data_IF_945589115596
#
_entry.id   IF_945589115596
#
_cell.length_a   1.000
_cell.length_b   1.000
_cell.length_c   1.000
_cell.angle_alpha   90.00
_cell.angle_beta   90.00
_cell.angle_gamma   90.00
#
_symmetry.space_group_name_H-M   'P 1'
#
loop_
_entity.id
_entity.type
_entity.pdbx_description
1 polymer ?
#
# COMPACT_ATOMS: atom_id res chain seq x y z
N UNK A 1 7.35 -2.45 6.32
CA UNK A 1 7.34 -2.17 4.78
C UNK A 1 7.83 -3.01 3.91
N UNK A 2 6.76 -3.41 3.15
CA UNK A 2 7.01 -4.32 2.28
C UNK A 2 8.15 -3.60 1.06
N UNK A 3 9.10 -4.99 0.69
CA UNK A 3 10.14 -4.86 -0.03
C UNK A 3 9.75 -4.78 -1.63
N UNK A 4 10.13 -4.41 -2.56
CA UNK A 4 10.15 -4.11 -4.11
C UNK A 4 10.20 -5.87 -4.37
N UNK A 5 10.95 -6.42 -4.09
CA UNK A 5 10.51 -8.34 -4.56
C UNK A 5 9.49 -9.13 -4.13
N UNK A 6 8.33 -8.96 -3.06
CA UNK A 6 7.49 -8.75 -2.43
C UNK A 6 6.50 -8.37 -3.52
N UNK A 7 6.64 -7.33 -3.64
CA UNK A 7 5.63 -6.38 -4.34
C UNK A 7 5.42 -7.44 -5.90
N UNK A 8 6.89 -7.67 -6.66
CA UNK A 8 6.56 -8.40 -7.38
C UNK A 8 6.34 -9.65 -7.42
N UNK A 9 6.18 -10.44 -6.78
CA UNK A 9 5.61 -12.17 -6.52
C UNK A 9 4.42 -11.41 -6.41
N UNK A 10 3.67 -10.39 -6.04
CA UNK A 10 2.15 -10.61 -5.92
C UNK A 10 1.38 -9.89 -6.99
N UNK A 11 2.37 -9.21 -7.78
CA UNK A 11 1.88 -8.09 -8.65
C UNK A 11 2.18 -9.06 -10.32
N UNK A 12 3.23 -9.61 -10.57
CA UNK A 12 3.95 -10.34 -11.55
C UNK A 12 4.55 -8.81 -12.80
N UNK A 13 4.73 -7.60 -11.65
CA UNK A 13 5.55 -6.81 -11.88
C UNK A 13 7.26 -6.76 -12.03
N UNK A 14 7.91 -6.51 -12.64
CA UNK A 14 9.71 -6.90 -12.45
C UNK A 14 10.03 -5.99 -10.99
N UNK A 15 10.66 -6.39 -10.68
CA UNK A 15 11.26 -6.08 -9.40
C UNK A 15 11.98 -4.64 -9.52
N UNK A 16 12.53 -4.85 -11.04
CA UNK A 16 13.40 -3.38 -11.08
C UNK A 16 12.41 -2.20 -11.15
N UNK A 17 11.06 -2.41 -11.68
CA UNK A 17 10.05 -1.78 -12.72
C UNK A 17 9.62 -0.88 -11.00
N UNK A 18 9.31 -2.02 -9.97
CA UNK A 18 8.80 -1.93 -8.57
C UNK A 18 9.95 -0.92 -7.59
N UNK A 19 11.27 -1.15 -7.92
CA UNK A 19 12.14 -0.22 -7.69
C UNK A 19 12.44 0.91 -8.12
N UNK A 20 11.87 1.12 -8.99
CA UNK A 20 11.78 2.96 -9.67
C UNK A 20 10.53 3.28 -9.43
N UNK A 21 9.53 2.54 -9.66
CA UNK A 21 8.22 3.50 -9.07
C UNK A 21 8.66 3.80 -7.45
N UNK A 22 9.31 3.24 -6.60
CA UNK A 22 8.89 3.68 -5.03
C UNK A 22 10.48 4.05 -4.95
N UNK A 23 11.13 4.48 -5.62
CA UNK A 23 12.53 5.49 -5.21
C UNK A 23 12.51 6.43 -6.26
N UNK A 24 11.97 6.79 -7.33
CA UNK A 24 11.96 7.67 -8.31
C UNK A 24 10.86 8.59 -8.38
N UNK A 25 10.88 9.68 -7.81
CA UNK A 25 9.13 10.88 -7.35
C UNK A 25 9.05 10.89 -9.24
N UNK A 26 9.76 10.80 -10.28
CA UNK A 26 9.44 11.53 -11.16
C UNK A 26 8.64 10.01 -12.15
N UNK A 27 8.87 8.81 -11.62
CA UNK A 27 8.20 8.03 -12.33
C UNK A 27 7.09 7.86 -12.27
N UNK A 28 6.52 8.34 -13.71
CA UNK A 28 5.02 7.77 -13.89
C UNK A 28 4.33 6.52 -13.74
N UNK A 29 3.57 5.92 -12.68
CA UNK A 29 3.14 4.89 -13.11
C UNK A 29 1.62 4.41 -13.74
N UNK A 30 2.05 3.29 -14.64
CA UNK A 30 1.05 3.24 -16.17
C UNK A 30 -0.20 2.98 -15.00
N UNK A 31 -1.20 2.92 -15.83
CA UNK A 31 -2.48 2.89 -15.43
C UNK A 31 -2.72 1.22 -15.37
N UNK A 32 -2.04 0.01 -16.17
CA UNK A 32 -2.13 -1.16 -15.64
C UNK A 32 -0.94 -1.86 -14.43
N UNK A 33 -0.27 -1.17 -14.19
CA UNK A 33 0.89 -1.31 -13.17
C UNK A 33 -0.04 -0.85 -11.08
N UNK A 34 -1.08 0.37 -11.72
CA UNK A 34 -1.57 0.65 -10.93
C UNK A 34 -2.69 -0.39 -10.32
N UNK A 35 -3.15 -1.13 -11.18
CA UNK A 35 -4.19 -1.93 -11.39
C UNK A 35 -3.81 -2.87 -10.91
N UNK A 36 -2.78 -3.77 -11.26
CA UNK A 36 -1.78 -4.69 -11.06
C UNK A 36 -1.64 -5.07 -9.49
N UNK A 37 -1.12 -3.73 -8.88
CA UNK A 37 -0.62 -3.49 -7.24
C UNK A 37 -2.34 -3.21 -6.46
N UNK A 38 -3.50 -2.87 -7.10
CA UNK A 38 -4.46 -2.16 -6.50
C UNK A 38 -5.37 -4.06 -6.49
N UNK A 39 -5.27 -4.37 -7.23
CA UNK A 39 -5.77 -5.95 -7.35
C UNK A 39 -4.69 -7.05 -6.00
N UNK A 40 -3.87 -7.31 -6.19
CA UNK A 40 -2.78 -7.44 -5.39
C UNK A 40 -3.02 -7.04 -4.00
N UNK A 41 -3.31 -5.60 -3.48
CA UNK A 41 -3.98 -5.09 -2.35
C UNK A 41 -5.00 -4.92 -2.04
N UNK A 42 -5.51 -5.43 -2.44
CA UNK A 42 -7.39 -4.89 -1.84
C UNK A 42 -7.68 -3.91 -1.04
N UNK A 43 -7.24 -4.38 0.52
CA UNK A 43 -7.17 -2.91 1.24
C UNK A 43 -6.99 -1.84 1.26
N UNK A 44 -6.25 -1.69 0.03
CA UNK A 44 -5.40 -0.24 -0.16
C UNK A 44 -5.84 0.41 -1.48
N UNK A 45 -7.12 0.07 -2.69
CA UNK A 45 -7.37 -0.05 -3.86
C UNK A 45 -8.17 1.40 -3.63
N UNK A 46 -8.85 1.40 -2.90
CA UNK A 46 -9.37 2.63 -3.34
C UNK A 46 -8.55 4.21 -2.86
N UNK A 47 -7.38 4.00 -2.11
CA UNK A 47 -6.21 4.74 -1.91
C UNK A 47 -5.59 4.87 -3.13
N UNK A 48 -5.09 3.70 -3.33
CA UNK A 48 -4.12 4.02 -4.54
C UNK A 48 -4.83 4.49 -5.72
N UNK A 49 -6.00 4.28 -6.04
CA UNK A 49 -6.67 4.81 -7.31
C UNK A 49 -7.21 6.48 -6.97
N UNK A 50 -7.76 7.07 -5.72
CA UNK A 50 -8.22 8.42 -5.65
C UNK A 50 -7.80 8.97 -4.58
N UNK A 51 -6.85 8.26 -4.07
CA UNK A 51 -6.19 9.29 -2.86
C UNK A 51 -7.43 8.89 -1.17
N UNK A 52 -8.52 8.47 -1.90
CA UNK A 52 -9.18 8.21 -0.40
C UNK A 52 -9.42 7.16 0.38
N UNK A 53 -10.04 7.02 1.59
CA UNK A 53 -10.19 6.03 2.99
C UNK A 53 -11.74 5.64 3.00
N UNK A 54 -12.26 4.42 3.05
CA UNK A 54 -13.15 4.16 3.80
C UNK A 54 -13.48 2.96 3.92
N UNK A 55 -12.95 3.50 5.89
CA UNK A 55 -12.94 2.43 6.56
C UNK A 55 -13.96 0.81 6.86
N UNK A 56 -15.30 1.54 6.88
CA UNK A 56 -16.49 0.59 6.71
C UNK A 56 -16.58 -0.39 5.18
N UNK A 57 -15.93 0.01 4.33
CA UNK A 57 -15.72 -1.08 3.47
C UNK A 57 -13.87 -1.67 3.60
N UNK A 58 -13.61 -1.19 4.70
CA UNK A 58 -12.21 -2.21 4.84
C UNK A 58 -10.86 -1.55 3.85
N UNK A 59 -11.34 0.12 2.86
CA UNK A 59 -10.16 0.60 2.71
C UNK A 59 -9.89 1.64 3.32
N UNK A 60 -8.28 1.19 3.29
CA UNK A 60 -7.69 2.26 4.28
C UNK A 60 -6.64 2.66 3.33
N UNK A 61 -5.72 3.37 4.39
CA UNK A 61 -4.29 4.30 3.50
C UNK A 61 -3.13 3.63 3.83
N UNK A 62 -1.96 3.19 3.57
CA UNK A 62 -0.70 2.66 4.42
C UNK A 62 -0.38 3.73 5.86
N UNK A 63 -0.87 4.69 5.73
CA UNK A 63 -0.74 5.80 6.79
C UNK A 63 -1.77 5.48 7.90
N UNK A 64 -2.85 4.64 7.87
CA UNK A 64 -3.45 4.60 8.80
C UNK A 64 -3.50 3.28 9.09
N UNK A 65 -2.91 2.06 8.51
CA UNK A 65 -2.11 0.91 9.09
C UNK A 65 -1.36 0.97 9.58
N UNK A 66 -0.27 1.93 9.48
CA UNK A 66 0.68 2.32 10.17
C UNK A 66 0.67 2.65 12.07
N UNK A 67 -0.77 3.81 12.00
CA UNK A 67 -1.35 4.54 12.81
C UNK A 67 -2.22 3.37 13.34
N UNK A 68 -2.85 2.64 13.19
CA UNK A 68 -3.80 1.61 13.85
C UNK A 68 -2.41 0.41 14.20
N UNK A 69 -1.73 -0.38 13.76
CA UNK A 69 -0.71 -0.82 14.38
C UNK A 69 -0.10 -0.37 15.73
N UNK A 70 0.71 0.84 15.69
CA UNK A 70 1.13 1.62 16.98
C UNK A 70 -0.58 1.73 18.40
N UNK A 71 -1.37 1.69 17.60
CA UNK A 71 -2.73 1.85 18.67
C UNK A 71 -2.74 0.47 19.33
N UNK A 72 -2.58 -0.28 18.61
CA UNK A 72 -3.03 -1.96 19.18
C UNK A 72 -1.44 -2.39 20.13
N UNK A 73 -0.45 -1.68 19.90
CA UNK A 73 0.86 -2.00 20.12
C UNK A 73 0.92 -1.11 22.05
N UNK A 74 -0.06 -0.02 22.11
CA UNK A 74 -0.06 1.31 23.03
C UNK A 74 -0.98 0.44 23.71
N UNK A 75 -1.07 -0.74 23.97
CA UNK A 75 -1.92 -1.17 25.33
C UNK A 75 -1.41 -0.70 26.58
N UNK A 76 -1.74 1.05 26.78
CA UNK A 76 -2.04 1.58 27.76
C UNK A 76 -2.28 1.15 28.87
N UNK A 77 -2.11 0.22 29.72
CA UNK A 77 -2.43 0.14 31.27
C UNK A 77 -2.41 1.45 31.46
N UNK A 78 -3.61 1.69 31.96
CA UNK A 78 -4.39 2.69 32.94
C UNK A 78 -3.80 2.01 34.44
N UNK A 79 -3.25 2.79 35.12
CA UNK A 79 -2.98 2.70 36.40
C UNK A 79 -3.23 3.72 37.28
#
# INVERSE_FOLDING_TARGET
MLGHRVVADATGLKPERLKTIRYNRDAQVRTNELDAIACAYQQYSLWLRTGEIDLSRGQISPAYAEADLKLEGQNAGSK
#
